data_IF_322667067649
#
_entry.id   IF_322667067649
#
_cell.length_a   1.000
_cell.length_b   1.000
_cell.length_c   1.000
_cell.angle_alpha   90.00
_cell.angle_beta   90.00
_cell.angle_gamma   90.00
#
_symmetry.space_group_name_H-M   'P 1'
#
loop_
_entity.id
_entity.type
_entity.pdbx_description
1 polymer ?
#
# COMPACT_ATOMS: atom_id res chain seq x y z
N UNK A 1 -12.83 -5.56 59.83
CA UNK A 1 -13.73 -6.09 59.20
C UNK A 1 -13.86 -5.57 57.88
N UNK A 2 -14.78 -5.32 57.06
CA UNK A 2 -15.01 -5.39 55.98
C UNK A 2 -14.78 -3.92 55.17
N UNK A 3 -14.63 -3.26 54.55
CA UNK A 3 -15.03 -2.18 53.84
C UNK A 3 -14.14 -2.42 51.83
N UNK A 4 -14.97 -3.55 51.31
CA UNK A 4 -14.29 -3.54 49.81
C UNK A 4 -14.79 -2.21 49.25
N UNK A 5 -14.05 -1.54 48.60
CA UNK A 5 -14.87 -0.61 47.20
C UNK A 5 -14.43 -0.63 46.33
N UNK A 6 -15.01 -1.76 44.82
CA UNK A 6 -14.65 -2.07 44.00
C UNK A 6 -14.51 -0.65 43.11
N UNK A 7 -13.74 -0.54 42.82
CA UNK A 7 -13.68 0.96 42.00
C UNK A 7 -13.94 0.35 40.37
N UNK A 8 -15.12 0.48 39.36
CA UNK A 8 -15.16 -0.06 38.37
C UNK A 8 -14.56 0.60 37.35
N UNK A 9 -13.72 0.04 36.55
CA UNK A 9 -13.43 0.96 35.59
C UNK A 9 -14.21 1.45 34.18
N UNK A 10 -14.41 2.48 33.69
CA UNK A 10 -15.46 2.91 32.54
C UNK A 10 -14.15 3.79 31.79
N UNK A 11 -14.09 2.61 30.62
CA UNK A 11 -13.32 2.63 29.35
C UNK A 11 -14.78 3.57 28.55
N UNK A 12 -14.65 4.56 28.24
CA UNK A 12 -15.36 5.64 27.47
C UNK A 12 -14.90 5.35 25.87
N UNK A 13 -15.61 4.45 25.11
CA UNK A 13 -15.45 4.54 23.61
C UNK A 13 -15.84 5.55 23.15
N UNK A 14 -15.50 6.35 22.58
CA UNK A 14 -16.22 7.36 21.61
C UNK A 14 -16.10 6.93 20.36
N UNK A 15 -16.56 6.62 19.50
CA UNK A 15 -16.99 5.44 18.26
C UNK A 15 -17.99 6.96 17.36
N UNK A 16 -16.87 7.89 17.09
CA UNK A 16 -17.72 8.90 15.74
C UNK A 16 -17.85 8.13 14.96
N UNK A 17 -19.17 7.89 14.64
CA UNK A 17 -19.53 7.41 12.90
C UNK A 17 -20.42 8.55 12.72
N UNK A 18 -20.27 9.81 11.91
CA UNK A 18 -20.88 10.71 11.59
C UNK A 18 -21.31 9.77 10.13
N UNK A 19 -22.25 9.66 9.77
CA UNK A 19 -23.33 8.89 8.84
C UNK A 19 -24.25 10.13 9.13
N UNK A 20 -24.41 11.22 7.66
CA UNK A 20 -24.93 12.49 7.32
C UNK A 20 -26.18 11.39 6.56
N UNK A 21 -27.13 11.50 6.64
CA UNK A 21 -28.65 10.80 6.07
C UNK A 21 -29.40 11.89 5.52
N UNK A 22 -28.92 11.74 3.96
CA UNK A 22 -30.54 12.63 3.15
C UNK A 22 -30.77 11.85 1.87
N UNK A 23 -32.45 11.85 2.09
CA UNK A 23 -32.75 10.80 1.43
C UNK A 23 -33.11 10.92 0.07
N UNK A 24 -32.37 9.72 -0.68
CA UNK A 24 -33.13 9.40 -2.56
C UNK A 24 -33.41 8.24 -2.67
N UNK A 25 -34.03 8.23 -3.36
CA UNK A 25 -34.20 6.59 -3.89
C UNK A 25 -33.07 6.18 -4.99
N UNK A 26 -32.52 4.78 -4.81
CA UNK A 26 -31.41 4.22 -5.39
C UNK A 26 -30.74 2.89 -4.28
N UNK A 27 -31.49 1.85 -4.79
CA UNK A 27 -30.18 1.06 -4.38
C UNK A 27 -28.84 1.33 -3.46
N UNK A 28 -28.14 2.01 -2.88
CA UNK A 28 -27.16 2.46 -2.46
C UNK A 28 -26.43 1.55 -1.98
N UNK A 29 -25.35 1.25 -2.68
CA UNK A 29 -24.16 0.16 -2.27
C UNK A 29 -23.41 1.32 -1.28
N UNK A 30 -23.48 0.91 -0.37
CA UNK A 30 -22.97 1.69 0.69
C UNK A 30 -21.33 1.87 -0.07
N UNK A 31 -20.80 2.99 0.44
CA UNK A 31 -19.63 3.61 -0.41
C UNK A 31 -18.75 3.68 0.74
N UNK A 32 -17.22 3.71 0.84
CA UNK A 32 -16.11 4.38 1.77
C UNK A 32 -15.02 5.20 0.70
N UNK A 33 -14.35 6.04 1.49
CA UNK A 33 -13.55 6.54 0.96
C UNK A 33 -12.21 6.43 1.32
N UNK A 34 -11.57 6.24 0.62
CA UNK A 34 -9.91 5.79 0.92
C UNK A 34 -9.09 6.81 -0.14
N UNK A 35 -7.81 7.17 0.80
CA UNK A 35 -6.92 8.61 0.76
C UNK A 35 -5.49 7.85 0.10
N UNK A 36 -4.99 8.03 -0.52
CA UNK A 36 -3.93 7.82 -1.46
C UNK A 36 -3.16 8.51 -1.04
N UNK A 37 -1.75 8.69 -0.40
CA UNK A 37 -1.32 9.93 -0.36
C UNK A 37 -0.07 10.47 -1.29
N UNK A 38 -0.21 11.40 -0.97
CA UNK A 38 0.76 11.99 -2.32
C UNK A 38 1.99 11.32 -2.69
N UNK A 39 3.00 10.43 -1.79
CA UNK A 39 3.59 9.90 -1.62
C UNK A 39 3.63 8.31 -2.38
N UNK A 40 2.81 7.68 -2.72
CA UNK A 40 2.19 6.61 -3.36
C UNK A 40 1.74 7.50 -4.56
N UNK A 41 1.15 8.24 -4.93
CA UNK A 41 0.99 8.75 -6.14
C UNK A 41 2.44 9.09 -6.86
N UNK A 42 3.14 9.55 -6.21
CA UNK A 42 4.99 9.68 -6.80
C UNK A 42 5.89 8.37 -6.90
N UNK A 43 5.50 7.68 -5.94
CA UNK A 43 6.00 6.64 -5.78
C UNK A 43 5.80 5.29 -6.99
N UNK A 44 4.50 5.92 -7.88
CA UNK A 44 4.17 4.98 -9.16
C UNK A 44 4.32 6.07 -10.43
N UNK A 45 5.43 7.44 -10.14
CA UNK A 45 6.02 8.37 -11.01
C UNK A 45 4.64 9.41 -11.67
N UNK A 46 3.50 9.02 -11.15
CA UNK A 46 2.23 10.20 -11.32
C UNK A 46 2.38 11.15 -10.84
N UNK A 47 1.76 12.43 -11.53
CA UNK A 47 1.02 13.29 -10.86
C UNK A 47 0.16 13.04 -10.16
N UNK A 48 -0.43 13.94 -9.33
CA UNK A 48 -2.30 14.17 -8.64
C UNK A 48 -3.05 13.98 -9.90
N UNK A 49 -3.11 14.69 -11.01
CA UNK A 49 -3.60 14.98 -12.00
C UNK A 49 -3.81 13.91 -13.14
N UNK A 50 -2.33 13.14 -13.43
CA UNK A 50 -2.50 11.89 -14.18
C UNK A 50 -2.73 10.86 -13.80
N UNK A 51 -3.04 10.77 -12.39
CA UNK A 51 -3.61 9.76 -11.32
C UNK A 51 -5.21 9.84 -11.83
N UNK A 52 -5.91 11.18 -11.22
CA UNK A 52 -7.13 11.01 -10.93
C UNK A 52 -7.84 10.86 -12.53
N UNK A 53 -6.90 11.34 -13.54
CA UNK A 53 -7.18 11.26 -15.21
C UNK A 53 -7.28 9.75 -15.36
N UNK A 54 -6.26 9.07 -14.90
CA UNK A 54 -5.96 7.43 -15.36
C UNK A 54 -6.89 6.52 -14.24
N UNK A 55 -7.69 6.87 -13.49
CA UNK A 55 -8.69 6.46 -12.42
C UNK A 55 -10.00 6.78 -12.47
N UNK A 56 -10.23 7.76 -13.55
CA UNK A 56 -11.57 8.33 -13.48
C UNK A 56 -12.19 7.02 -14.38
N UNK A 57 -13.68 6.65 -13.96
CA UNK A 57 -14.44 5.98 -14.20
C UNK A 57 -14.90 6.21 -15.58
N UNK A 58 -14.71 5.35 -16.55
CA UNK A 58 -14.92 5.33 -18.42
C UNK A 58 -16.64 5.35 -18.48
N UNK A 59 -17.24 4.86 -17.30
CA UNK A 59 -18.95 4.66 -17.66
C UNK A 59 -19.12 3.04 -17.89
N UNK A 60 -17.78 2.43 -18.38
CA UNK A 60 -17.77 1.01 -18.21
C UNK A 60 -18.44 -0.14 -17.09
N UNK A 61 -18.89 -1.29 -17.10
CA UNK A 61 -19.34 -2.39 -16.24
C UNK A 61 -18.17 -2.53 -15.37
N UNK A 62 -17.02 -2.75 -16.05
CA UNK A 62 -15.59 -2.69 -15.20
C UNK A 62 -15.29 -2.02 -13.90
N UNK A 63 -15.86 -1.19 -13.89
CA UNK A 63 -15.18 0.00 -13.09
C UNK A 63 -14.74 -0.67 -11.42
N UNK A 64 -12.99 -0.45 -11.21
CA UNK A 64 -12.28 -1.05 -10.13
C UNK A 64 -12.82 -0.18 -8.93
N UNK A 65 -13.18 1.29 -9.51
CA UNK A 65 -14.08 2.26 -8.53
C UNK A 65 -14.89 2.94 -8.80
N UNK A 66 -16.15 3.73 -7.79
CA UNK A 66 -16.94 4.53 -7.71
C UNK A 66 -16.63 5.67 -8.06
N UNK A 67 -15.98 6.28 -7.74
CA UNK A 67 -15.41 7.70 -7.96
C UNK A 67 -13.95 7.86 -7.69
N UNK A 68 -13.40 8.98 -8.42
CA UNK A 68 -11.76 9.55 -7.65
C UNK A 68 -12.14 10.90 -7.89
N UNK A 69 -11.61 11.34 -6.82
CA UNK A 69 -11.23 13.04 -6.83
C UNK A 69 -9.81 13.29 -5.92
N UNK A 70 -9.26 14.35 -6.81
CA UNK A 70 -8.26 15.20 -5.72
C UNK A 70 -8.69 15.77 -4.64
N UNK A 71 -7.44 15.25 -3.81
CA UNK A 71 -7.92 15.38 -2.08
C UNK A 71 -6.47 16.79 -1.93
N UNK A 72 -6.74 16.74 -0.85
CA UNK A 72 -5.65 18.05 -0.49
C UNK A 72 -4.06 17.59 -0.64
N UNK A 73 -3.04 18.49 -0.31
CA UNK A 73 -1.85 17.98 -0.06
C UNK A 73 -1.35 16.99 -1.33
N UNK A 74 -1.44 16.67 -2.65
CA UNK A 74 -1.03 16.25 -3.63
C UNK A 74 -1.86 14.44 -3.61
N UNK A 75 -2.75 13.88 -2.45
CA UNK A 75 -3.54 12.90 -2.23
C UNK A 75 -4.47 12.62 -3.34
N UNK A 76 -4.52 11.27 -3.26
CA UNK A 76 -5.57 11.15 -4.03
C UNK A 76 -6.86 10.36 -3.51
N UNK A 77 -8.04 10.76 -3.59
CA UNK A 77 -9.50 10.13 -2.77
C UNK A 77 -9.86 9.33 -3.59
N UNK A 78 -10.39 7.88 -3.49
CA UNK A 78 -11.21 7.09 -3.95
C UNK A 78 -12.29 6.67 -3.67
N UNK A 79 -13.60 6.36 -4.27
CA UNK A 79 -14.55 6.23 -3.55
C UNK A 79 -14.43 4.58 -3.86
N UNK A 80 -15.31 3.27 -2.93
CA UNK A 80 -15.36 2.16 -3.15
C UNK A 80 -16.14 1.42 -2.49
N UNK A 81 -17.16 0.65 -3.21
CA UNK A 81 -17.77 0.10 -2.33
C UNK A 81 -17.10 -1.60 -2.11
N UNK A 82 -18.29 -2.41 -1.68
CA UNK A 82 -17.30 -3.48 -1.12
C UNK A 82 -16.77 -4.76 -1.87
N UNK A 83 -17.57 -4.40 -3.44
CA UNK A 83 -16.75 -5.77 -4.54
C UNK A 83 -15.95 -5.24 -4.79
N UNK A 84 -15.81 -3.66 -5.16
CA UNK A 84 -14.53 -2.96 -5.57
C UNK A 84 -13.25 -2.85 -5.03
N UNK A 85 -13.60 -2.78 -2.89
CA UNK A 85 -12.52 -2.95 -2.59
C UNK A 85 -12.09 -4.55 -2.73
N UNK A 86 -12.94 -5.32 -2.37
CA UNK A 86 -12.27 -6.79 -2.71
C UNK A 86 -11.48 -6.91 -4.24
N UNK A 87 -12.03 -6.48 -5.10
CA UNK A 87 -11.29 -6.78 -6.55
C UNK A 87 -9.88 -6.57 -6.24
N UNK A 88 -9.99 -5.08 -5.89
CA UNK A 88 -8.13 -4.54 -5.65
C UNK A 88 -7.66 -5.12 -4.71
N UNK A 89 -8.12 -5.51 -3.47
CA UNK A 89 -7.06 -6.43 -2.54
C UNK A 89 -6.63 -7.92 -3.60
N UNK A 90 -7.99 -8.52 -4.39
CA UNK A 90 -7.52 -9.28 -5.31
C UNK A 90 -6.38 -9.30 -6.37
N UNK A 91 -6.75 -8.33 -6.40
CA UNK A 91 -5.16 -7.32 -7.62
C UNK A 91 -4.12 -7.64 -7.05
N UNK A 92 -3.80 -6.49 -5.96
CA UNK A 92 -2.42 -6.61 -4.96
C UNK A 92 -2.03 -7.93 -4.88
N UNK A 93 -2.64 -8.94 -4.56
CA UNK A 93 -2.35 -10.27 -3.99
C UNK A 93 -1.54 -11.12 -5.58
N UNK A 94 -2.12 -10.69 -6.94
CA UNK A 94 -2.34 -11.65 -7.65
C UNK A 94 -0.80 -10.52 -8.17
N UNK A 95 -0.68 -9.40 -8.41
CA UNK A 95 0.46 -8.68 -8.59
C UNK A 95 1.72 -9.09 -7.92
N UNK A 96 1.22 -8.84 -6.79
CA UNK A 96 2.64 -9.09 -5.94
C UNK A 96 2.89 -10.94 -6.09
N UNK A 97 1.86 -11.73 -5.77
CA UNK A 97 2.27 -13.03 -6.15
C UNK A 97 3.38 -12.97 -7.75
N UNK A 98 2.71 -12.68 -8.85
CA UNK A 98 3.42 -11.89 -9.94
C UNK A 98 5.22 -11.33 -9.95
N UNK A 99 5.44 -10.58 -9.16
CA UNK A 99 6.22 -9.68 -8.73
C UNK A 99 7.23 -10.76 -7.89
N UNK A 100 6.89 -11.89 -7.05
CA UNK A 100 7.96 -13.12 -6.69
C UNK A 100 8.02 -13.92 -8.10
N UNK A 101 7.06 -14.47 -8.52
CA UNK A 101 7.48 -15.42 -9.92
C UNK A 101 8.58 -14.75 -10.49
N UNK A 102 8.74 -13.02 -10.76
CA UNK A 102 9.51 -12.62 -12.02
C UNK A 102 10.81 -12.45 -10.82
N UNK A 103 10.83 -12.01 -10.13
CA UNK A 103 12.03 -12.19 -9.16
C UNK A 103 12.51 -13.45 -9.37
N UNK A 104 11.86 -14.66 -8.92
CA UNK A 104 12.47 -15.59 -8.73
C UNK A 104 13.02 -16.28 -10.38
N UNK A 105 12.12 -15.56 -11.31
CA UNK A 105 12.85 -16.55 -12.36
C UNK A 105 14.39 -15.96 -13.04
N UNK A 106 14.49 -14.48 -12.06
CA UNK A 106 15.29 -13.89 -12.26
C UNK A 106 16.18 -14.77 -11.56
N UNK A 107 16.24 -15.51 -10.67
CA UNK A 107 17.57 -15.62 -8.66
C UNK A 107 17.71 -15.05 -8.11
N UNK A 108 16.42 -14.01 -8.35
CA UNK A 108 16.34 -13.37 -7.19
C UNK A 108 15.06 -13.47 -6.29
N UNK A 109 14.83 -13.10 -5.09
CA UNK A 109 13.35 -13.50 -3.91
C UNK A 109 12.92 -12.10 -3.40
N UNK A 110 11.34 -12.14 -3.56
CA UNK A 110 10.81 -10.75 -2.60
C UNK A 110 10.07 -11.75 -1.80
N UNK A 111 10.32 -11.10 -0.27
CA UNK A 111 9.43 -11.67 0.42
C UNK A 111 8.84 -10.04 1.46
N UNK A 112 7.64 -10.14 1.83
CA UNK A 112 6.76 -8.99 2.37
C UNK A 112 5.99 -9.51 3.63
N UNK A 113 5.88 -8.83 4.59
CA UNK A 113 5.48 -9.10 6.24
C UNK A 113 3.94 -9.57 5.96
N UNK A 114 3.53 -9.66 7.10
CA UNK A 114 1.84 -9.93 6.89
C UNK A 114 1.10 -8.63 6.61
N UNK A 115 1.71 -7.50 7.52
CA UNK A 115 1.02 -5.88 7.43
C UNK A 115 1.87 -5.48 6.18
N UNK A 116 2.03 -5.48 5.12
CA UNK A 116 2.71 -4.80 4.28
C UNK A 116 3.87 -3.52 4.65
N UNK A 117 3.98 -3.78 6.04
CA UNK A 117 4.76 -2.19 6.43
C UNK A 117 6.52 -2.46 6.33
N UNK A 118 6.83 -3.92 5.41
CA UNK A 118 8.35 -4.28 5.00
C UNK A 118 8.35 -5.17 3.74
N UNK A 119 8.99 -5.27 3.05
CA UNK A 119 9.60 -5.93 1.97
C UNK A 119 11.05 -6.19 2.03
N UNK A 120 11.54 -7.11 1.87
CA UNK A 120 12.90 -7.80 1.55
C UNK A 120 12.70 -7.69 0.00
N UNK A 121 14.16 -7.50 -0.78
CA UNK A 121 14.48 -7.96 -1.87
C UNK A 121 15.93 -8.58 -2.05
N UNK A 122 15.82 -9.66 -2.03
CA UNK A 122 17.23 -10.56 -2.23
C UNK A 122 17.38 -10.76 -3.25
N UNK A 123 19.11 -9.75 -3.77
CA UNK A 123 19.30 -9.74 -5.43
C UNK A 123 20.91 -10.59 -5.01
N UNK A 124 20.97 -11.36 -6.37
CA UNK A 124 22.12 -11.21 -6.70
C UNK A 124 23.06 -10.46 -7.65
N UNK A 125 24.25 -10.45 -7.84
CA UNK A 125 24.87 -9.77 -8.42
C UNK A 125 24.79 -9.39 -10.20
N UNK A 126 24.28 -10.83 -10.78
CA UNK A 126 23.83 -9.98 -11.96
C UNK A 126 22.48 -10.24 -12.50
N UNK A 127 21.60 -9.87 -11.33
CA UNK A 127 20.03 -9.23 -11.63
C UNK A 127 20.40 -8.13 -12.46
N UNK A 128 19.14 -8.53 -13.55
CA UNK A 128 19.02 -7.27 -14.14
C UNK A 128 18.25 -5.99 -13.39
N UNK A 129 19.02 -4.91 -13.10
CA UNK A 129 18.76 -3.67 -12.53
C UNK A 129 17.55 -2.94 -13.40
N UNK A 130 17.12 -3.15 -14.70
CA UNK A 130 15.59 -2.27 -14.89
C UNK A 130 14.53 -2.83 -14.30
N UNK A 131 14.39 -5.02 -14.35
CA UNK A 131 13.49 -5.46 -13.89
C UNK A 131 13.59 -5.20 -12.17
N UNK A 132 14.84 -5.24 -11.69
CA UNK A 132 14.40 -5.17 -10.47
C UNK A 132 13.91 -3.58 -9.79
N UNK A 133 14.59 -2.49 -10.44
CA UNK A 133 14.37 -1.49 -10.73
C UNK A 133 12.08 -1.09 -10.75
N UNK A 134 11.59 -1.62 -11.42
CA UNK A 134 10.44 -2.17 -11.82
C UNK A 134 9.63 -2.63 -10.69
N UNK A 135 10.20 -3.86 -10.48
CA UNK A 135 9.40 -4.82 -9.84
C UNK A 135 9.41 -4.46 -8.50
N UNK A 136 10.38 -3.67 -7.87
CA UNK A 136 10.73 -3.14 -6.37
C UNK A 136 9.42 -2.11 -6.54
N UNK A 137 9.29 -1.14 -7.46
CA UNK A 137 8.72 -0.17 -7.32
C UNK A 137 7.11 -0.58 -7.17
N UNK A 138 6.74 -1.68 -7.89
CA UNK A 138 5.51 -2.19 -8.12
C UNK A 138 5.30 -2.32 -6.98
N UNK A 139 5.93 -3.75 -6.19
CA UNK A 139 5.56 -4.30 -4.83
C UNK A 139 5.75 -3.00 -3.76
N UNK A 140 6.29 -2.22 -3.67
CA UNK A 140 6.43 -0.59 -2.61
C UNK A 140 4.75 -0.60 -2.87
N UNK A 141 4.35 -0.21 -4.44
CA UNK A 141 3.26 0.38 -4.78
C UNK A 141 2.10 -0.15 -4.12
N UNK A 142 2.02 -1.61 -4.43
CA UNK A 142 1.29 -2.15 -3.39
C UNK A 142 0.50 -2.62 -2.26
N UNK A 143 2.11 -2.51 -1.77
CA UNK A 143 2.33 -2.53 -0.38
C UNK A 143 1.10 -1.24 0.32
N UNK A 144 1.80 0.08 -0.24
CA UNK A 144 1.22 0.77 0.39
C UNK A 144 -0.92 1.06 -0.16
N UNK A 145 -0.90 0.56 -0.94
CA UNK A 145 -2.03 0.37 -1.50
C UNK A 145 -2.99 -0.77 -0.71
N UNK A 146 -2.43 -1.61 -0.15
CA UNK A 146 -2.63 -2.48 0.89
C UNK A 146 -3.15 -1.73 2.20
N UNK A 147 -2.29 -1.05 2.64
CA UNK A 147 -2.38 -0.21 4.42
C UNK A 147 -3.62 0.90 3.88
N UNK A 148 -3.74 1.26 2.92
CA UNK A 148 -4.82 1.97 2.56
C UNK A 148 -6.08 1.15 2.91
N UNK A 149 -5.90 0.30 1.72
CA UNK A 149 -7.84 -0.58 1.71
C UNK A 149 -7.70 -1.56 2.99
N UNK A 150 -6.88 -1.23 3.82
CA UNK A 150 -7.08 -2.06 4.97
C UNK A 150 -7.22 -1.02 6.31
N UNK A 151 -7.35 0.34 5.95
CA UNK A 151 -8.00 1.07 7.47
C UNK A 151 -6.77 1.57 7.95
N UNK A 152 -5.61 1.78 7.15
CA UNK A 152 -3.81 2.66 7.59
C UNK A 152 -4.82 4.36 7.16
N UNK A 153 -4.11 4.85 8.36
CA UNK A 153 -4.64 6.36 7.52
C UNK A 153 -3.70 7.09 6.61
N UNK A 154 -3.95 7.57 5.55
CA UNK A 154 -2.96 8.31 4.73
C UNK A 154 -1.61 8.72 5.20
N UNK A 155 -1.45 9.46 6.55
CA UNK A 155 -0.60 10.10 6.83
C UNK A 155 0.60 9.05 8.04
N UNK A 156 -0.13 8.10 8.17
CA UNK A 156 0.48 6.81 8.91
C UNK A 156 1.01 5.71 8.02
N UNK A 157 0.66 5.57 6.93
CA UNK A 157 0.92 4.73 5.66
C UNK A 157 2.95 4.44 6.29
N UNK A 158 3.34 3.61 6.07
CA UNK A 158 5.09 3.19 6.37
C UNK A 158 5.49 2.14 5.68
N UNK A 159 6.85 2.34 5.05
CA UNK A 159 6.90 0.64 4.27
C UNK A 159 8.89 1.05 4.14
N UNK A 160 9.45 -0.11 4.87
CA UNK A 160 10.96 -0.10 5.18
C UNK A 160 11.20 -1.20 3.81
N UNK A 161 11.81 -0.98 2.98
CA UNK A 161 12.60 -1.13 2.11
C UNK A 161 13.84 -1.85 2.65
N UNK A 162 14.65 -3.21 2.25
CA UNK A 162 15.56 -3.89 2.55
C UNK A 162 16.04 -4.64 1.16
N UNK A 163 17.21 -4.12 1.17
CA UNK A 163 18.16 -4.95 0.08
C UNK A 163 18.99 -6.26 0.67
N UNK A 164 19.25 -7.38 0.15
CA UNK A 164 19.72 -8.27 0.70
C UNK A 164 20.81 -8.77 -0.16
N UNK A 165 22.09 -9.13 -0.37
CA UNK A 165 22.34 -9.89 -1.25
C UNK A 165 22.01 -11.31 -0.94
N UNK A 166 21.59 -12.35 -1.80
CA UNK A 166 21.14 -13.45 -1.87
C UNK A 166 22.10 -14.66 -1.70
N UNK A 167 23.61 -13.99 -1.67
CA UNK A 167 24.41 -14.98 -2.12
C UNK A 167 25.29 -15.05 -0.40
N UNK A 168 25.37 -13.72 0.48
CA UNK A 168 25.96 -13.50 1.35
C UNK A 168 25.19 -13.48 2.69
N UNK A 169 24.06 -13.03 2.68
CA UNK A 169 22.41 -12.47 3.06
C UNK A 169 22.56 -11.19 3.99
N UNK A 170 24.08 -10.25 3.37
CA UNK A 170 24.44 -8.93 4.15
C UNK A 170 23.06 -8.15 3.31
N UNK A 171 22.63 -7.30 4.28
CA UNK A 171 21.95 -6.02 3.74
C UNK A 171 22.62 -4.89 3.44
N UNK A 172 21.98 -4.95 2.32
CA UNK A 172 22.75 -3.60 1.68
C UNK A 172 22.17 -2.29 0.79
N UNK A 173 21.23 -2.26 1.58
CA UNK A 173 19.75 -1.32 1.94
C UNK A 173 19.19 -1.76 2.69
N UNK A 174 18.72 -0.54 3.96
CA UNK A 174 17.73 -0.94 4.59
C UNK A 174 16.96 0.66 4.75
N UNK A 175 15.94 1.18 3.58
CA UNK A 175 15.49 2.36 3.67
C UNK A 175 13.65 2.28 3.97
N UNK A 176 13.51 3.61 5.05
CA UNK A 176 12.17 3.66 5.03
C UNK A 176 11.59 4.68 3.62
N UNK A 177 10.53 4.97 4.05
CA UNK A 177 9.73 5.24 2.47
C UNK A 177 10.39 6.73 2.43
N UNK A 178 10.28 7.26 1.22
CA UNK A 178 10.72 8.53 1.23
C UNK A 178 12.58 8.65 1.86
N UNK A 179 13.28 7.86 2.36
CA UNK A 179 15.05 7.76 1.94
C UNK A 179 15.21 7.27 0.44
N UNK A 180 16.32 8.14 0.09
CA UNK A 180 17.18 8.02 -0.98
C UNK A 180 18.60 7.07 -0.66
N UNK A 181 18.56 5.83 -1.08
CA UNK A 181 19.56 4.93 -1.33
C UNK A 181 20.28 4.38 -2.59
N UNK A 182 21.41 3.71 -2.09
CA UNK A 182 22.06 3.47 -3.10
C UNK A 182 22.64 2.54 -2.97
N UNK A 183 22.74 1.17 -3.88
CA UNK A 183 23.63 -0.49 -3.67
C UNK A 183 25.00 0.16 -3.97
N UNK A 184 26.29 -0.08 -3.24
CA UNK A 184 27.43 0.22 -3.61
C UNK A 184 27.86 -1.15 -4.13
N UNK A 185 28.91 -1.12 -4.91
CA UNK A 185 30.05 -1.74 -5.79
C UNK A 185 30.30 -3.19 -4.33
N UNK A 186 30.87 -2.03 -3.07
CA UNK A 186 31.36 -3.28 -2.09
C UNK A 186 30.79 -4.49 -1.45
N UNK A 187 28.93 -3.62 -1.61
CA UNK A 187 27.79 -4.51 -1.03
C UNK A 187 27.98 -6.06 -1.81
N UNK A 188 28.44 -6.21 -3.02
CA UNK A 188 28.50 -7.39 -3.63
C UNK A 188 29.76 -8.37 -3.30
N UNK A 189 30.86 -7.52 -2.29
CA UNK A 189 31.87 -8.34 -2.30
C UNK A 189 31.67 -8.97 -0.43
N UNK A 190 32.50 -10.22 -0.90
CA UNK A 190 32.06 -11.01 0.97
C UNK A 190 33.45 -10.53 1.81
#
# INVERSE_FOLDING_TARGET
MKNRKIILTLITLIVITSAIIMNGCGFNKKTSEYCFPAILISSSGQTQESAVEDLQPDGSNDKLITSVKKGSNGSVVLELNDKQLQAWLNRIEDTIKQCKQEAKNDGCEVIINDDYTQFTYKLHKDANVAQYVSNSTLVATQCLEYQVFTGVNSDEVKLNFIVTNIETGKVMVDAELGEEFTINPEDWKE
#
